data_IF_381171227968
#
_entry.id   IF_381171227968
#
_cell.length_a   1.000
_cell.length_b   1.000
_cell.length_c   1.000
_cell.angle_alpha   90.00
_cell.angle_beta   90.00
_cell.angle_gamma   90.00
#
_symmetry.space_group_name_H-M   'P 1'
#
loop_
_entity.id
_entity.type
_entity.pdbx_description
1 polymer ?
#
# COMPACT_ATOMS: atom_id res chain seq x y z
N UNK A 1 8.88 -24.97 -7.65
CA UNK A 1 8.27 -25.16 -6.32
C UNK A 1 9.24 -26.05 -5.65
N UNK A 2 9.92 -27.25 -6.25
CA UNK A 2 10.65 -27.61 -5.53
C UNK A 2 12.27 -26.56 -5.14
N UNK A 3 12.48 -25.67 -5.85
CA UNK A 3 13.59 -24.44 -4.95
C UNK A 3 13.09 -23.85 -3.54
N UNK A 4 11.93 -23.87 -3.52
CA UNK A 4 11.21 -23.19 -2.48
C UNK A 4 11.24 -23.97 -1.11
N UNK A 5 11.03 -25.10 -1.74
CA UNK A 5 10.66 -26.32 -1.08
C UNK A 5 12.39 -26.87 0.42
N UNK A 6 13.08 -26.77 -0.88
CA UNK A 6 14.74 -27.03 -0.41
C UNK A 6 15.19 -25.91 0.31
N UNK A 7 14.99 -24.69 0.49
CA UNK A 7 15.55 -23.49 1.67
C UNK A 7 14.95 -23.56 2.84
N UNK A 8 13.35 -23.81 2.84
CA UNK A 8 12.60 -23.77 3.87
C UNK A 8 13.16 -25.20 4.82
N UNK A 9 13.53 -26.64 4.02
CA UNK A 9 14.29 -27.21 4.67
C UNK A 9 15.44 -27.01 5.09
N UNK A 10 16.34 -26.66 4.67
CA UNK A 10 17.67 -26.33 4.94
C UNK A 10 17.68 -25.15 6.60
N UNK A 11 16.76 -24.33 6.15
CA UNK A 11 16.23 -23.58 7.62
C UNK A 11 15.59 -24.22 9.28
N UNK A 12 15.34 -25.26 8.95
CA UNK A 12 15.00 -26.25 9.75
C UNK A 12 15.95 -27.08 10.69
N UNK A 13 17.06 -27.02 9.99
CA UNK A 13 18.26 -27.76 10.24
C UNK A 13 19.43 -27.70 10.90
N UNK A 14 19.26 -26.06 10.60
CA UNK A 14 20.53 -25.35 11.29
C UNK A 14 20.03 -24.39 12.87
N UNK A 15 19.21 -25.03 13.69
CA UNK A 15 19.49 -24.87 15.35
C UNK A 15 19.74 -23.78 16.16
N UNK A 16 19.32 -22.42 15.48
CA UNK A 16 18.84 -21.62 16.21
C UNK A 16 16.90 -21.49 15.86
N UNK A 17 16.09 -21.24 16.47
CA UNK A 17 15.08 -21.03 16.86
C UNK A 17 14.30 -19.82 15.69
N UNK A 18 13.99 -20.44 14.53
CA UNK A 18 13.50 -19.33 13.28
C UNK A 18 12.33 -18.69 13.85
N UNK A 19 11.77 -18.84 14.68
CA UNK A 19 9.81 -18.43 15.64
C UNK A 19 10.55 -17.08 15.76
N UNK A 20 11.56 -17.19 16.74
CA UNK A 20 11.69 -15.41 17.61
C UNK A 20 12.22 -14.25 16.03
N UNK A 21 12.89 -14.55 15.49
CA UNK A 21 13.53 -13.83 14.52
C UNK A 21 11.91 -13.22 13.43
N UNK A 22 10.78 -13.90 13.04
CA UNK A 22 10.52 -14.33 11.99
C UNK A 22 9.18 -12.60 12.37
N UNK A 23 9.28 -12.13 11.43
CA UNK A 23 7.97 -11.10 11.17
C UNK A 23 8.67 -9.50 12.35
N UNK A 24 9.62 -9.75 13.06
CA UNK A 24 10.34 -8.65 13.65
C UNK A 24 10.52 -7.64 12.81
N UNK A 25 11.22 -7.59 11.56
CA UNK A 25 11.10 -6.46 10.96
C UNK A 25 10.64 -6.78 9.26
N UNK A 26 10.07 -5.71 8.85
CA UNK A 26 9.59 -5.43 7.76
C UNK A 26 9.95 -3.89 7.08
N UNK A 27 9.57 -3.61 6.14
CA UNK A 27 10.18 -2.53 5.56
C UNK A 27 9.32 -2.07 3.81
N UNK A 28 10.36 -1.31 3.53
CA UNK A 28 9.48 -0.28 1.79
C UNK A 28 11.06 -0.29 0.91
N UNK A 29 11.24 -0.11 -0.06
CA UNK A 29 12.31 0.87 -1.03
C UNK A 29 11.73 2.02 -1.29
N UNK A 30 12.57 2.58 -0.92
CA UNK A 30 12.29 4.07 -0.98
C UNK A 30 13.33 4.59 -2.13
N UNK A 31 13.91 6.14 -2.76
CA UNK A 31 14.85 6.59 -3.34
C UNK A 31 16.11 6.50 -3.07
N UNK A 32 17.09 5.78 -4.04
CA UNK A 32 18.64 5.33 -3.78
C UNK A 32 18.43 4.36 -2.26
N UNK A 33 17.28 3.94 -2.11
CA UNK A 33 17.64 3.36 -0.15
C UNK A 33 16.64 2.32 0.24
N UNK A 34 16.76 1.90 1.41
CA UNK A 34 15.74 1.28 1.95
C UNK A 34 15.09 1.78 3.34
N UNK A 35 13.95 1.72 3.40
CA UNK A 35 13.27 2.20 4.99
C UNK A 35 13.07 0.50 5.81
N UNK A 36 13.58 0.63 7.21
CA UNK A 36 12.96 -0.84 7.55
C UNK A 36 12.40 -0.13 9.12
N UNK A 37 11.66 -1.00 9.37
CA UNK A 37 10.28 -0.76 10.61
C UNK A 37 10.69 -2.21 11.05
N UNK A 38 11.30 -1.49 12.82
CA UNK A 38 11.57 -2.69 13.87
C UNK A 38 10.41 -1.99 14.93
N UNK A 39 9.47 -2.45 15.53
CA UNK A 39 8.74 -2.41 17.27
C UNK A 39 8.36 -0.84 16.48
N UNK A 40 8.93 0.33 17.44
CA UNK A 40 8.69 1.69 17.00
C UNK A 40 9.31 2.37 16.22
N UNK A 41 10.38 1.64 16.23
CA UNK A 41 12.12 2.38 14.96
C UNK A 41 11.41 2.12 13.69
N UNK A 42 11.62 3.38 12.86
CA UNK A 42 11.82 3.65 11.81
C UNK A 42 13.10 4.10 11.03
N UNK A 43 13.51 3.58 10.33
CA UNK A 43 15.18 3.93 10.13
C UNK A 43 15.07 3.76 8.56
N UNK A 44 15.84 4.76 7.61
CA UNK A 44 15.57 5.27 6.48
C UNK A 44 17.24 5.28 5.99
N UNK A 45 17.68 4.37 5.36
CA UNK A 45 19.08 4.71 4.65
C UNK A 45 18.98 5.18 3.45
N UNK A 46 19.60 5.82 2.56
CA UNK A 46 19.58 6.15 1.51
C UNK A 46 21.22 6.50 1.33
N UNK A 47 21.77 5.96 -0.16
CA UNK A 47 23.12 6.55 -0.57
C UNK A 47 22.90 7.27 -1.54
N UNK A 48 24.45 8.28 -1.47
CA UNK A 48 24.03 9.73 -2.20
C UNK A 48 24.91 8.83 -3.37
N UNK A 49 24.83 10.03 -4.30
CA UNK A 49 25.65 10.23 -5.61
C UNK A 49 27.37 9.99 -4.91
N UNK A 50 27.57 10.62 -4.33
CA UNK A 50 28.89 10.98 -3.93
C UNK A 50 30.18 9.19 -3.11
N UNK A 51 28.95 8.36 -3.05
CA UNK A 51 28.64 6.99 -2.57
C UNK A 51 28.61 6.97 -1.05
N UNK A 52 28.34 7.95 -0.57
CA UNK A 52 27.97 7.99 1.00
C UNK A 52 26.97 7.61 1.70
N UNK A 53 26.38 7.38 3.08
CA UNK A 53 25.19 6.87 3.92
C UNK A 53 24.30 7.87 4.57
N UNK A 54 23.35 8.14 4.10
CA UNK A 54 22.38 8.90 5.08
C UNK A 54 21.51 8.60 5.69
N UNK A 55 21.42 8.19 7.19
CA UNK A 55 20.74 7.59 8.04
C UNK A 55 19.62 8.52 8.36
N UNK A 56 18.12 8.54 8.44
CA UNK A 56 16.90 9.13 9.12
C UNK A 56 16.41 8.15 9.68
N UNK A 57 16.78 8.38 11.25
CA UNK A 57 15.78 7.46 12.23
C UNK A 57 14.52 8.82 12.39
N UNK A 58 14.00 7.77 12.83
CA UNK A 58 12.52 8.15 13.01
C UNK A 58 11.77 7.29 13.78
N UNK A 59 10.91 7.92 14.99
CA UNK A 59 9.82 6.99 15.38
C UNK A 59 8.75 6.69 15.05
N UNK A 60 8.15 5.89 14.77
CA UNK A 60 6.54 5.82 14.42
C UNK A 60 5.61 4.53 16.07
N UNK A 61 4.91 5.35 16.33
CA UNK A 61 4.02 4.47 17.46
C UNK A 61 2.73 4.37 16.61
N UNK A 62 2.33 2.88 16.33
CA UNK A 62 0.70 3.18 16.42
C UNK A 62 -0.41 3.26 16.87
N UNK A 63 -1.34 4.14 16.55
CA UNK A 63 -2.65 4.39 17.11
C UNK A 63 -3.15 3.47 18.02
N UNK A 64 -3.37 2.23 17.68
CA UNK A 64 -3.55 0.90 18.23
C UNK A 64 -3.09 0.45 19.66
N UNK A 65 -1.85 0.96 19.56
CA UNK A 65 -1.33 0.85 21.11
C UNK A 65 -2.35 1.95 21.92
N UNK A 66 -3.36 2.71 21.87
CA UNK A 66 -3.55 3.44 22.62
C UNK A 66 -5.06 3.45 22.93
N UNK A 67 -5.92 2.89 21.32
CA UNK A 67 -7.27 2.70 21.72
C UNK A 67 -7.48 0.87 21.24
N UNK A 68 -7.74 0.21 22.43
CA UNK A 68 -8.10 -1.24 22.04
C UNK A 68 -8.78 -1.51 21.06
N UNK A 69 -9.97 -0.74 20.73
CA UNK A 69 -11.19 -1.07 19.63
C UNK A 69 -10.35 -1.32 18.16
N UNK A 70 -9.34 -0.23 17.94
CA UNK A 70 -8.42 -0.70 16.92
C UNK A 70 -8.00 -1.71 16.98
N UNK A 71 -7.54 -2.70 17.31
CA UNK A 71 -6.97 -4.05 17.43
C UNK A 71 -7.94 -4.70 16.98
N UNK A 72 -9.01 -4.71 17.12
CA UNK A 72 -10.32 -5.97 17.11
C UNK A 72 -9.83 -6.43 15.42
N UNK A 73 -10.16 -7.37 15.02
CA UNK A 73 -9.91 -7.79 13.27
C UNK A 73 -10.30 -7.07 12.58
N UNK A 74 -10.05 -7.21 11.48
CA UNK A 74 -10.79 -6.29 10.07
C UNK A 74 -10.20 -4.72 10.51
N UNK A 75 -11.01 -4.41 11.68
CA UNK A 75 -10.19 -3.03 12.10
C UNK A 75 -8.70 -2.38 12.08
N UNK A 76 -7.87 -3.66 12.71
CA UNK A 76 -6.65 -3.31 12.99
C UNK A 76 -6.05 -3.34 11.44
N UNK A 77 -6.74 -3.76 10.64
CA UNK A 77 -6.36 -3.77 9.09
C UNK A 77 -6.17 -2.74 8.77
N UNK A 78 -7.65 -2.29 8.56
CA UNK A 78 -7.50 -1.04 7.91
C UNK A 78 -6.65 0.19 8.86
N UNK A 79 -6.97 0.36 9.68
CA UNK A 79 -5.55 1.37 10.64
C UNK A 79 -4.31 1.17 9.95
N UNK A 80 -4.07 -0.29 10.21
CA UNK A 80 -2.41 -0.34 9.95
C UNK A 80 -2.20 0.35 8.48
N UNK A 81 -3.39 -0.17 7.61
CA UNK A 81 -2.90 0.20 5.83
C UNK A 81 -3.26 1.74 6.00
N UNK A 82 -3.88 2.63 6.70
CA UNK A 82 -3.99 4.10 6.56
C UNK A 82 -2.59 4.38 7.21
N UNK A 83 -1.90 3.43 8.03
CA UNK A 83 -0.62 4.31 9.10
C UNK A 83 0.30 3.45 8.07
N UNK A 84 0.26 2.60 7.80
CA UNK A 84 1.75 2.34 6.56
C UNK A 84 1.66 3.40 5.06
N UNK A 85 0.39 3.69 4.82
CA UNK A 85 0.28 5.37 3.76
C UNK A 85 0.40 6.40 3.92
N UNK A 86 0.71 6.46 5.73
CA UNK A 86 1.38 7.77 5.73
C UNK A 86 2.65 7.57 6.36
N UNK A 87 3.38 6.60 6.65
CA UNK A 87 4.54 6.20 6.70
C UNK A 87 5.60 6.55 5.66
N UNK A 88 4.96 5.81 4.50
CA UNK A 88 5.44 5.76 2.87
C UNK A 88 5.41 6.92 2.09
N UNK A 89 4.45 7.59 2.43
CA UNK A 89 4.90 9.51 2.25
C UNK A 89 5.61 9.92 2.88
N UNK A 90 5.72 10.03 3.86
CA UNK A 90 7.03 10.60 4.68
C UNK A 90 8.69 9.93 4.36
N UNK A 91 8.74 8.59 4.22
CA UNK A 91 10.07 8.30 4.60
C UNK A 91 10.46 8.28 2.81
N UNK A 92 9.42 8.72 2.19
CA UNK A 92 9.16 8.62 0.16
C UNK A 92 10.00 10.22 0.86
N UNK A 93 9.36 10.89 1.22
CA UNK A 93 9.92 12.45 1.68
C UNK A 93 11.43 12.70 2.24
N UNK A 94 11.43 12.04 3.59
CA UNK A 94 12.76 11.33 3.36
C UNK A 94 13.97 11.52 3.03
N UNK A 95 13.97 10.46 2.11
CA UNK A 95 14.50 9.95 1.07
C UNK A 95 14.84 11.28 -0.11
N UNK A 96 14.27 11.48 -0.29
CA UNK A 96 14.40 12.74 -1.54
C UNK A 96 14.94 13.84 -0.40
N UNK A 97 14.79 14.40 0.37
CA UNK A 97 15.44 15.30 0.98
C UNK A 97 17.07 14.85 1.58
N UNK A 98 16.93 13.25 1.87
CA UNK A 98 18.42 12.73 2.20
C UNK A 98 19.16 12.89 0.99
N UNK A 99 18.48 13.07 -0.33
CA UNK A 99 19.29 13.14 -1.73
C UNK A 99 19.75 14.65 -2.19
N UNK A 100 19.42 15.73 -1.17
CA UNK A 100 19.62 16.22 -2.07
C UNK A 100 18.62 16.89 -3.05
N UNK A 101 17.32 16.50 -3.21
CA UNK A 101 16.59 17.17 -3.83
C UNK A 101 15.80 18.01 -3.68
N UNK A 102 16.29 19.12 -3.16
CA UNK A 102 15.88 20.45 -2.54
C UNK A 102 15.87 20.98 -3.76
N UNK A 103 14.44 22.02 -4.03
CA UNK A 103 14.43 22.84 -5.05
C UNK A 103 15.06 23.91 -4.53
N UNK A 104 15.93 24.60 -5.33
CA UNK A 104 16.58 26.05 -5.07
C UNK A 104 14.94 26.91 -4.89
N UNK A 105 15.50 27.91 -4.05
CA UNK A 105 14.32 28.79 -4.00
C UNK A 105 13.82 29.90 -5.21
N UNK A 106 13.03 29.13 -5.95
CA UNK A 106 12.96 29.61 -7.33
C UNK A 106 12.03 30.89 -6.83
N UNK A 107 11.54 31.78 -7.73
CA UNK A 107 10.55 33.46 -7.77
C UNK A 107 9.04 32.16 -7.60
N UNK A 108 8.81 31.21 -8.71
CA UNK A 108 7.59 30.68 -8.21
C UNK A 108 7.46 29.90 -6.45
N UNK A 109 8.74 29.27 -6.26
CA UNK A 109 8.52 28.67 -4.24
C UNK A 109 7.99 30.17 -3.28
N UNK A 110 8.76 31.31 -3.68
CA UNK A 110 8.19 32.55 -2.94
C UNK A 110 7.41 32.94 -3.64
N UNK A 111 6.64 33.36 -4.63
CA UNK A 111 5.35 33.32 -4.85
C UNK A 111 3.80 32.40 -4.35
N UNK A 112 4.09 30.93 -4.17
CA UNK A 112 3.42 30.00 -3.97
C UNK A 112 3.32 30.07 -2.03
N UNK A 113 4.57 30.13 -1.80
CA UNK A 113 4.67 30.68 -0.12
C UNK A 113 3.81 31.45 0.11
N UNK A 114 3.62 32.90 -0.02
CA UNK A 114 3.40 34.09 -0.25
C UNK A 114 1.56 33.73 -0.55
N UNK A 115 1.05 33.10 -1.55
CA UNK A 115 -0.04 33.34 -1.88
C UNK A 115 -1.28 32.22 -1.20
N UNK A 116 -0.75 31.33 -1.39
CA UNK A 116 -1.38 29.63 -0.68
C UNK A 116 -0.74 29.34 0.59
N UNK A 117 -0.04 29.81 1.04
CA UNK A 117 0.98 29.33 2.36
C UNK A 117 1.86 27.91 2.47
N UNK A 118 1.76 27.74 1.01
CA UNK A 118 2.45 25.91 0.89
C UNK A 118 3.80 26.22 0.06
N UNK A 119 4.48 25.45 0.56
CA UNK A 119 5.76 25.09 -0.81
C UNK A 119 5.80 24.66 -1.76
N UNK A 120 6.50 24.71 -3.49
CA UNK A 120 6.12 24.14 -4.34
C UNK A 120 6.28 23.13 -4.23
N UNK A 121 7.41 22.25 -3.65
CA UNK A 121 7.33 21.12 -3.11
C UNK A 121 6.02 20.54 -2.90
N UNK A 122 5.21 20.59 -1.83
CA UNK A 122 4.49 20.30 -1.09
C UNK A 122 3.11 20.66 -2.13
N UNK A 123 2.81 21.54 -3.17
CA UNK A 123 1.92 21.80 -3.68
C UNK A 123 2.56 20.34 -4.66
N UNK A 124 3.33 20.46 -5.18
CA UNK A 124 4.18 19.13 -6.34
C UNK A 124 3.48 18.18 -5.75
N UNK A 125 3.86 17.45 -4.20
CA UNK A 125 3.19 16.14 -3.67
C UNK A 125 2.07 15.55 -3.95
N UNK A 126 1.15 17.14 -3.80
CA UNK A 126 -0.04 16.66 -3.33
C UNK A 126 -0.81 16.93 -4.54
N UNK A 127 -0.33 17.66 -5.67
CA UNK A 127 -0.91 17.39 -6.99
C UNK A 127 -0.43 16.44 -7.85
N UNK A 128 0.88 15.84 -7.36
CA UNK A 128 1.12 14.09 -7.87
C UNK A 128 0.14 13.38 -7.12
N UNK A 129 -0.09 13.20 -5.88
CA UNK A 129 -0.96 12.07 -5.17
C UNK A 129 -2.34 12.37 -5.92
N UNK A 130 -2.92 13.64 -5.59
CA UNK A 130 -4.60 13.72 -6.84
C UNK A 130 -4.14 13.31 -8.06
N UNK A 131 -3.53 13.34 -8.61
CA UNK A 131 -3.48 12.64 -10.23
C UNK A 131 -3.42 11.33 -9.87
N UNK A 132 -2.23 10.96 -9.38
CA UNK A 132 -2.07 9.33 -8.91
C UNK A 132 -3.27 8.78 -8.63
N UNK A 133 -3.83 9.49 -7.31
CA UNK A 133 -5.20 8.59 -7.17
C UNK A 133 -6.34 8.38 -8.53
N UNK A 134 -6.47 9.29 -9.07
CA UNK A 134 -7.27 9.85 -10.20
C UNK A 134 -6.99 8.56 -11.03
N UNK A 135 -5.62 8.24 -11.69
CA UNK A 135 -5.02 7.44 -12.66
C UNK A 135 -5.39 6.67 -11.91
N UNK A 136 -4.95 6.15 -10.68
CA UNK A 136 -5.53 4.96 -10.15
C UNK A 136 -7.27 4.39 -10.67
N UNK A 137 -7.58 5.02 -10.00
CA UNK A 137 -9.67 5.07 -9.93
C UNK A 137 -9.71 4.72 -11.66
N UNK A 138 -9.27 5.53 -12.69
CA UNK A 138 -9.32 5.25 -14.40
C UNK A 138 -9.14 4.03 -14.63
N UNK A 139 -7.78 3.46 -14.39
CA UNK A 139 -6.95 2.02 -14.72
C UNK A 139 -7.57 1.01 -13.63
N UNK A 140 -8.18 1.24 -12.66
CA UNK A 140 -8.51 -0.27 -11.92
C UNK A 140 -9.96 -0.49 -11.79
N UNK A 141 -10.61 0.83 -11.56
CA UNK A 141 -12.19 0.94 -11.24
C UNK A 141 -13.17 0.68 -12.80
N UNK A 142 -12.59 1.94 -13.57
CA UNK A 142 -13.50 2.28 -14.73
C UNK A 142 -12.75 1.63 -15.94
N UNK A 143 -11.95 1.46 -16.11
CA UNK A 143 -11.12 0.83 -17.46
C UNK A 143 -11.39 -0.65 -17.73
N UNK A 144 -11.31 -1.54 -16.34
CA UNK A 144 -12.00 -2.78 -16.25
C UNK A 144 -13.60 -3.05 -16.85
N UNK A 145 -14.50 -1.92 -16.30
CA UNK A 145 -15.68 -2.18 -16.00
C UNK A 145 -15.93 -1.85 -17.85
N UNK A 146 -15.46 -0.86 -18.70
CA UNK A 146 -15.74 -0.22 -19.86
C UNK A 146 -15.20 -1.57 -20.66
N UNK A 147 -14.12 -2.21 -20.18
CA UNK A 147 -13.95 -3.51 -21.16
C UNK A 147 -14.92 -4.61 -21.03
N UNK A 148 -15.50 -4.69 -19.64
CA UNK A 148 -16.26 -6.00 -19.72
C UNK A 148 -17.61 -5.52 -20.58
N UNK A 149 -17.97 -4.26 -20.12
CA UNK A 149 -19.20 -3.62 -21.16
C UNK A 149 -19.04 -3.64 -22.21
N UNK A 150 -17.53 -3.35 -23.43
CA UNK A 150 -17.18 -3.46 -23.97
C UNK A 150 -17.20 -4.82 -25.14
N UNK A 151 -17.18 -5.66 -24.26
CA UNK A 151 -16.97 -7.16 -24.32
C UNK A 151 -18.70 -7.53 -24.52
N UNK A 152 -19.06 -7.43 -23.33
CA UNK A 152 -20.87 -7.94 -23.93
C UNK A 152 -21.50 -7.06 -25.08
N UNK A 153 -21.34 -6.20 -25.18
CA UNK A 153 -21.82 -5.31 -26.08
C UNK A 153 -21.53 -6.25 -27.27
N UNK A 154 -20.21 -6.45 -27.70
CA UNK A 154 -19.46 -7.33 -28.62
C UNK A 154 -20.23 -8.88 -28.94
N UNK A 155 -20.38 -9.35 -27.52
CA UNK A 155 -21.28 -10.48 -27.64
C UNK A 155 -22.67 -10.41 -27.96
N UNK A 156 -23.45 -9.68 -27.70
CA UNK A 156 -25.02 -9.22 -28.00
C UNK A 156 -25.08 -8.94 -29.23
N UNK A 157 -23.89 -8.33 -29.76
CA UNK A 157 -24.29 -7.70 -31.28
C UNK A 157 -23.64 -8.97 -32.33
N UNK A 158 -22.81 -10.06 -31.80
CA UNK A 158 -23.01 -11.33 -32.80
C UNK A 158 -23.49 -11.87 -32.29
N UNK A 159 -24.89 -11.90 -32.44
CA UNK A 159 -26.13 -12.77 -31.68
C UNK A 159 -26.22 -13.98 -30.24
N UNK A 160 -24.98 -13.22 -29.55
CA UNK A 160 -24.73 -14.17 -28.38
C UNK A 160 -25.84 -13.49 -27.09
N UNK A 161 -25.36 -14.38 -26.25
CA UNK A 161 -26.36 -14.35 -24.93
C UNK A 161 -25.70 -13.19 -24.12
N UNK A 162 -26.62 -12.04 -23.42
CA UNK A 162 -25.83 -11.55 -22.54
C UNK A 162 -25.14 -12.14 -21.23
N UNK A 163 -24.07 -11.69 -21.44
CA UNK A 163 -23.38 -12.59 -19.94
C UNK A 163 -23.21 -12.08 -18.87
N UNK A 164 -24.62 -11.74 -18.32
CA UNK A 164 -24.85 -11.14 -16.80
C UNK A 164 -24.02 -11.24 -16.10
N UNK A 165 -24.22 -12.45 -14.79
CA UNK A 165 -23.29 -12.47 -13.76
C UNK A 165 -21.82 -12.61 -14.12
N UNK A 166 -21.25 -13.23 -15.48
CA UNK A 166 -19.73 -13.40 -16.05
C UNK A 166 -19.24 -12.23 -16.42
N UNK A 167 -20.44 -11.27 -16.66
CA UNK A 167 -19.42 -10.13 -16.41
C UNK A 167 -18.47 -9.39 -15.94
N UNK A 168 -18.95 -9.57 -14.35
CA UNK A 168 -18.10 -9.77 -12.98
C UNK A 168 -17.17 -10.39 -13.32
N UNK A 169 -16.77 -11.57 -13.35
CA UNK A 169 -15.85 -11.91 -13.97
C UNK A 169 -14.99 -11.72 -14.74
N UNK A 170 -15.50 -11.19 -16.07
CA UNK A 170 -14.86 -10.63 -17.13
C UNK A 170 -14.31 -9.31 -16.67
N UNK A 171 -15.01 -8.84 -16.20
CA UNK A 171 -14.38 -7.34 -15.43
C UNK A 171 -13.32 -7.66 -14.66
N UNK A 172 -13.25 -8.74 -13.87
CA UNK A 172 -12.10 -8.99 -12.83
C UNK A 172 -10.87 -9.40 -12.93
N UNK A 173 -10.68 -10.25 -14.97
CA UNK A 173 -9.78 -11.15 -15.71
C UNK A 173 -9.07 -9.62 -16.03
N UNK A 174 -9.66 -8.55 -16.79
CA UNK A 174 -9.68 -7.22 -17.16
C UNK A 174 -8.62 -6.86 -16.43
N UNK A 175 -9.68 -6.13 -15.17
CA UNK A 175 -8.23 -5.53 -13.97
C UNK A 175 -6.99 -6.34 -13.67
N UNK A 176 -7.03 -7.64 -13.72
CA UNK A 176 -5.67 -8.56 -13.28
C UNK A 176 -4.87 -8.18 -14.18
N UNK A 177 -5.22 -8.37 -15.84
CA UNK A 177 -4.47 -8.26 -16.88
C UNK A 177 -3.85 -6.67 -17.05
N UNK A 178 -4.78 -5.58 -16.64
CA UNK A 178 -4.63 -4.44 -16.91
C UNK A 178 -3.12 -3.91 -15.54
N UNK A 179 -3.69 -4.08 -14.01
CA UNK A 179 -2.58 -4.38 -13.35
C UNK A 179 -1.26 -5.14 -13.84
N UNK A 180 -1.35 -6.35 -13.91
CA UNK A 180 0.12 -6.82 -14.62
C UNK A 180 0.47 -5.74 -15.67
N UNK A 181 -0.78 -5.28 -16.76
CA UNK A 181 0.77 -4.66 -17.58
C UNK A 181 1.16 -3.12 -16.89
N UNK A 182 0.55 -2.32 -15.99
CA UNK A 182 0.76 -1.55 -15.63
C UNK A 182 2.33 -1.66 -15.27
N UNK A 183 2.73 -3.02 -14.39
CA UNK A 183 3.43 -2.93 -13.12
C UNK A 183 4.66 -3.48 -14.60
N UNK A 184 4.33 -3.94 -15.04
CA UNK A 184 5.09 -4.30 -16.35
C UNK A 184 5.77 -2.97 -16.99
N UNK A 185 4.80 -2.40 -16.87
CA UNK A 185 5.00 -0.87 -18.21
C UNK A 185 5.79 0.07 -17.27
N UNK A 186 5.79 0.41 -15.69
CA UNK A 186 6.12 1.11 -14.75
C UNK A 186 8.14 0.56 -14.21
N UNK A 187 7.78 -1.09 -14.70
CA UNK A 187 9.22 -1.61 -14.24
C UNK A 187 10.25 -0.84 -15.61
N UNK A 188 9.32 -0.53 -17.10
CA UNK A 188 10.67 -0.25 -17.97
C UNK A 188 11.45 0.69 -17.50
N UNK A 189 10.93 2.04 -16.65
CA UNK A 189 11.34 2.90 -16.27
C UNK A 189 12.31 2.83 -15.12
N UNK A 190 13.71 3.17 -16.04
CA UNK A 190 15.16 3.11 -15.06
C UNK A 190 14.90 3.30 -13.40
N UNK A 191 14.41 4.51 -12.90
CA UNK A 191 14.26 4.87 -11.86
C UNK A 191 13.61 3.74 -10.98
N UNK A 192 12.42 3.84 -11.38
CA UNK A 192 11.47 2.69 -10.66
C UNK A 192 12.00 0.98 -11.10
N UNK A 193 12.75 0.81 -11.84
CA UNK A 193 13.31 -0.23 -11.91
C UNK A 193 14.38 -0.53 -10.38
N UNK A 194 15.44 0.56 -10.50
CA UNK A 194 16.29 0.81 -9.36
C UNK A 194 15.69 1.05 -8.07
N UNK A 195 14.08 1.37 -8.03
CA UNK A 195 13.51 1.25 -6.72
C UNK A 195 13.37 -0.73 -6.58
N UNK A 196 12.99 -1.00 -7.38
CA UNK A 196 12.72 -2.64 -7.47
C UNK A 196 13.64 -3.35 -7.59
N UNK A 197 14.86 -2.80 -7.28
CA UNK A 197 16.11 -3.13 -7.27
C UNK A 197 16.83 -3.19 -5.54
N UNK A 198 16.18 -1.99 -5.02
CA UNK A 198 16.07 -1.60 -3.50
C UNK A 198 15.45 -2.80 -3.02
N UNK A 199 13.90 -2.69 -3.48
CA UNK A 199 12.99 -3.96 -2.32
C UNK A 199 13.30 -5.53 -2.71
N UNK A 200 14.63 -5.68 -4.21
CA UNK A 200 14.90 -6.51 -3.59
C UNK A 200 16.22 -6.86 -2.65
N UNK A 201 16.90 -5.88 -2.59
CA UNK A 201 17.71 -5.68 -1.34
C UNK A 201 16.95 -5.85 0.18
N UNK A 202 15.94 -4.85 0.22
CA UNK A 202 15.03 -4.89 1.39
C UNK A 202 15.07 -7.01 1.92
N UNK A 203 14.13 -7.22 0.57
CA UNK A 203 13.59 -8.66 0.71
C UNK A 203 14.61 -10.07 1.29
N UNK A 204 15.72 -9.77 0.72
CA UNK A 204 16.94 -10.65 0.55
C UNK A 204 17.50 -10.21 2.02
N UNK A 205 17.91 -8.75 2.55
CA UNK A 205 18.29 -8.89 3.85
C UNK A 205 17.04 -9.02 4.75
N UNK A 206 16.19 -9.04 4.96
CA UNK A 206 15.35 -9.33 5.51
C UNK A 206 15.31 -11.22 6.00
N UNK A 207 15.05 -11.95 4.50
CA UNK A 207 15.26 -12.98 4.60
C UNK A 207 16.33 -13.61 5.43
N UNK A 208 17.89 -13.16 5.13
CA UNK A 208 18.93 -13.52 5.52
C UNK A 208 18.89 -13.31 7.11
N UNK A 209 18.35 -11.86 7.55
CA UNK A 209 17.79 -11.92 9.05
C UNK A 209 17.07 -12.60 10.44
N UNK A 210 16.11 -13.32 9.23
CA UNK A 210 15.01 -14.55 9.65
C UNK A 210 15.50 -15.72 9.54
N UNK A 211 16.54 -16.02 8.91
CA UNK A 211 17.34 -17.17 8.77
C UNK A 211 18.60 -17.23 9.99
N UNK A 212 18.59 -16.36 10.58
CA UNK A 212 19.95 -16.09 11.92
C UNK A 212 20.87 -15.68 11.17
N UNK A 213 21.23 -15.72 10.47
CA UNK A 213 22.75 -15.67 9.54
C UNK A 213 23.04 -14.17 9.77
N UNK A 214 24.35 -13.94 9.78
CA UNK A 214 25.08 -12.69 10.04
C UNK A 214 24.97 -11.99 8.73
N UNK A 215 23.86 -10.67 8.93
CA UNK A 215 24.10 -9.91 8.33
C UNK A 215 25.11 -9.44 7.54
N UNK A 216 25.76 -9.66 6.30
CA UNK A 216 26.71 -8.86 5.46
C UNK A 216 26.33 -9.64 3.83
N UNK A 217 26.74 -7.93 3.15
CA UNK A 217 26.18 -8.64 1.76
C UNK A 217 26.09 -9.80 0.99
N UNK A 218 27.01 -10.10 1.18
CA UNK A 218 27.63 -11.60 0.53
C UNK A 218 26.38 -12.70 1.10
N UNK A 219 26.12 -12.71 2.52
CA UNK A 219 25.00 -13.58 2.90
C UNK A 219 23.72 -13.36 2.88
N UNK A 220 23.33 -12.19 2.54
CA UNK A 220 22.13 -11.45 2.17
C UNK A 220 21.63 -12.00 0.83
N UNK A 221 22.76 -11.62 -0.24
CA UNK A 221 23.02 -11.59 -1.66
C UNK A 221 22.45 -13.15 -1.98
N UNK A 222 22.42 -14.52 -1.14
CA UNK A 222 22.49 -15.73 -1.27
C UNK A 222 20.64 -16.73 -0.78
N UNK A 223 19.99 -15.49 -0.16
CA UNK A 223 18.60 -15.43 0.12
C UNK A 223 17.92 -14.75 -1.62
N UNK A 224 16.42 -15.54 -1.49
CA UNK A 224 15.50 -15.26 -2.37
C UNK A 224 14.97 -14.20 -1.96
N UNK A 225 14.92 -13.12 -3.23
CA UNK A 225 13.72 -11.64 -3.14
C UNK A 225 12.51 -11.88 -3.51
N UNK A 226 12.05 -13.04 -3.01
CA UNK A 226 10.77 -13.44 -2.81
C UNK A 226 9.67 -13.42 -1.35
N UNK A 227 9.74 -12.78 -1.01
CA UNK A 227 8.72 -12.68 0.23
C UNK A 227 6.79 -12.79 0.59
N UNK A 228 6.92 -13.69 1.29
CA UNK A 228 5.30 -13.92 1.80
C UNK A 228 4.16 -12.56 2.22
N UNK A 229 4.78 -11.69 2.85
CA UNK A 229 4.82 -10.51 3.60
C UNK A 229 5.01 -9.35 3.02
N UNK A 230 5.16 -9.54 1.77
CA UNK A 230 5.21 -8.17 0.86
C UNK A 230 3.97 -7.45 1.11
N UNK A 231 3.89 -6.13 0.14
CA UNK A 231 3.16 -5.27 0.65
C UNK A 231 2.32 -4.92 -1.14
N UNK A 232 3.22 -5.98 -2.35
CA UNK A 232 2.69 -5.98 -3.62
C UNK A 232 2.02 -7.34 -3.44
N UNK A 233 2.24 -8.43 -2.66
CA UNK A 233 1.48 -9.52 -2.70
C UNK A 233 0.61 -9.20 -2.19
N UNK A 234 0.08 -8.54 -1.21
CA UNK A 234 -1.02 -7.79 -0.34
C UNK A 234 -2.02 -7.36 -1.32
N UNK A 235 -1.73 -6.19 -2.54
CA UNK A 235 -2.41 -5.39 -3.28
C UNK A 235 -2.75 -6.69 -4.16
N UNK A 236 -2.30 -7.23 -4.81
CA UNK A 236 -2.66 -8.70 -5.81
C UNK A 236 -4.05 -9.41 -4.87
N UNK A 237 -3.64 -9.67 -3.70
CA UNK A 237 -4.55 -10.40 -3.05
C UNK A 237 -5.72 -9.66 -2.93
N UNK A 238 -5.91 -8.54 -2.24
CA UNK A 238 -6.81 -7.21 -2.35
C UNK A 238 -7.55 -7.38 -3.78
N UNK A 239 -6.83 -7.01 -5.23
CA UNK A 239 -7.84 -7.44 -6.15
C UNK A 239 -8.59 -8.76 -6.49
N UNK A 240 -8.14 -9.98 -5.74
CA UNK A 240 -8.92 -11.12 -6.23
C UNK A 240 -9.86 -10.97 -5.09
N UNK A 241 -10.00 -10.40 -3.64
CA UNK A 241 -11.32 -10.10 -2.54
C UNK A 241 -12.35 -9.09 -3.22
N UNK A 242 -11.13 -8.33 -4.25
CA UNK A 242 -12.38 -7.34 -4.50
C UNK A 242 -12.97 -7.88 -5.90
N UNK A 243 -13.07 -8.74 -7.16
CA UNK A 243 -13.46 -9.41 -7.52
C UNK A 243 -14.46 -10.29 -7.21
N UNK A 244 -14.32 -10.89 -5.68
CA UNK A 244 -15.44 -11.61 -5.41
C UNK A 244 -16.42 -10.92 -4.83
N UNK A 245 -16.15 -9.69 -3.91
CA UNK A 245 -16.96 -8.71 -3.80
C UNK A 245 -17.71 -8.04 -4.61
N UNK A 246 -17.08 -8.04 -5.75
CA UNK A 246 -17.97 -6.95 -6.74
C UNK A 246 -19.26 -8.30 -7.08
N UNK A 247 -18.60 -9.32 -7.67
CA UNK A 247 -19.27 -10.56 -8.43
C UNK A 247 -20.59 -10.80 -7.00
N UNK A 248 -20.67 -10.87 -5.75
CA UNK A 248 -21.65 -11.15 -5.06
C UNK A 248 -22.43 -9.60 -4.39
N UNK A 249 -21.98 -8.71 -5.07
CA UNK A 249 -22.28 -7.13 -5.16
C UNK A 249 -23.44 -7.52 -6.11
N UNK A 250 -23.23 -7.57 -7.29
CA UNK A 250 -23.93 -7.64 -8.12
C UNK A 250 -25.28 -9.14 -8.66
N UNK A 251 -24.50 -9.91 -7.82
CA UNK A 251 -25.55 -11.04 -7.85
C UNK A 251 -26.76 -10.70 -6.75
N UNK A 252 -26.15 -9.79 -5.76
CA UNK A 252 -27.90 -9.23 -4.57
C UNK A 252 -28.11 -8.09 -5.51
N UNK A 253 -27.98 -7.60 -6.10
CA UNK A 253 -28.67 -6.71 -7.07
C UNK A 253 -29.28 -6.98 -8.02
N UNK A 254 -28.59 -7.41 -9.10
CA UNK A 254 -29.19 -8.18 -10.78
C UNK A 254 -30.01 -9.19 -10.24
N UNK A 255 -29.85 -10.49 -9.47
CA UNK A 255 -30.53 -11.63 -9.22
C UNK A 255 -31.36 -11.83 -8.21
N UNK A 256 -30.84 -11.25 -7.04
CA UNK A 256 -32.09 -11.35 -5.78
C UNK A 256 -33.17 -10.35 -5.49
N UNK A 257 -32.51 -8.72 -5.96
CA UNK A 257 -33.10 -7.86 -6.09
C UNK A 257 -34.16 -7.44 -7.52
N UNK A 258 -33.17 -7.81 -8.39
CA UNK A 258 -33.74 -7.54 -9.87
C UNK A 258 -33.94 -6.13 -10.28
N UNK A 259 -32.37 -5.51 -9.41
CA UNK A 259 -32.77 -4.02 -10.38
C UNK A 259 -31.12 -3.92 -10.56
N UNK A 260 -31.13 -3.56 -12.13
CA UNK A 260 -29.35 -3.40 -12.85
C UNK A 260 -29.24 -2.12 -11.97
N UNK A 261 -27.60 -1.87 -11.35
CA UNK A 261 -27.33 -0.83 -10.81
C UNK A 261 -26.28 0.21 -12.12
N UNK A 262 -26.97 1.49 -12.14
CA UNK A 262 -25.78 2.41 -12.38
C UNK A 262 -24.54 2.23 -12.45
N UNK A 263 -23.81 2.10 -13.71
CA UNK A 263 -22.15 1.82 -13.16
C UNK A 263 -21.62 3.01 -12.25
N UNK A 264 -21.93 3.64 -12.23
CA UNK A 264 -21.66 4.84 -11.01
C UNK A 264 -22.08 4.73 -9.46
N UNK A 265 -22.90 4.15 -9.10
CA UNK A 265 -23.64 3.28 -8.28
C UNK A 265 -22.98 2.19 -8.12
N UNK A 266 -23.25 1.44 -8.84
CA UNK A 266 -22.17 0.04 -8.34
C UNK A 266 -20.77 0.33 -8.02
N UNK A 267 -19.99 1.62 -8.48
CA UNK A 267 -18.63 2.21 -8.27
C UNK A 267 -18.66 2.44 -7.04
N UNK A 268 -19.71 3.52 -6.39
CA UNK A 268 -19.46 4.27 -5.24
C UNK A 268 -20.06 2.73 -3.84
N UNK A 269 -20.53 1.67 -4.31
CA UNK A 269 -20.90 0.74 -3.49
C UNK A 269 -19.35 -0.01 -2.77
N UNK A 270 -18.71 -0.08 -4.31
CA UNK A 270 -17.71 -1.16 -4.12
C UNK A 270 -16.56 -0.34 -3.38
N UNK A 271 -16.84 1.26 -3.62
CA UNK A 271 -15.74 2.23 -2.98
C UNK A 271 -15.92 2.19 -1.54
N UNK A 272 -17.46 2.10 -1.07
CA UNK A 272 -17.43 2.46 0.41
C UNK A 272 -17.30 0.91 1.21
N UNK A 273 -17.25 -0.30 -0.30
CA UNK A 273 -16.67 -1.59 0.67
C UNK A 273 -15.64 -1.95 1.06
N UNK A 274 -14.40 -1.31 0.32
CA UNK A 274 -13.04 -1.06 0.23
C UNK A 274 -12.56 -1.51 1.68
N UNK A 275 -12.75 -0.47 2.10
CA UNK A 275 -12.05 -0.43 3.16
C UNK A 275 -12.30 -2.14 4.31
N UNK A 276 -13.61 -2.64 4.06
CA UNK A 276 -13.73 -4.20 4.41
C UNK A 276 -12.80 -4.94 3.77
N UNK A 277 -12.74 -4.68 2.66
CA UNK A 277 -12.02 -5.22 1.79
C UNK A 277 -10.34 -5.80 2.28
N UNK A 278 -10.06 -4.26 2.03
CA UNK A 278 -8.79 -4.15 3.14
C UNK A 278 -8.15 -4.74 4.35
N UNK A 279 -9.29 -4.78 5.27
CA UNK A 279 -9.29 -5.53 6.41
C UNK A 279 -9.24 -6.51 6.22
N UNK A 280 -10.25 -7.62 5.53
CA UNK A 280 -10.00 -8.98 5.07
C UNK A 280 -8.77 -9.44 4.67
N UNK A 281 -7.81 -8.59 3.77
CA UNK A 281 -7.04 -9.04 2.93
C UNK A 281 -5.63 -9.01 3.87
N UNK A 282 -5.38 -7.86 5.05
CA UNK A 282 -4.77 -7.57 6.05
C UNK A 282 -5.07 -8.75 6.99
N UNK A 283 -5.89 -9.77 7.48
CA UNK A 283 -6.01 -10.68 7.97
C UNK A 283 -5.58 -11.79 7.75
N UNK A 284 -5.60 -12.20 5.92
CA UNK A 284 -4.90 -13.06 5.18
C UNK A 284 -3.83 -13.23 4.92
N UNK A 285 -3.15 -11.33 5.05
CA UNK A 285 -1.41 -12.10 5.11
C UNK A 285 -1.28 -12.35 6.35
N UNK A 286 -1.75 -11.42 7.68
CA UNK A 286 -1.26 -12.03 8.72
C UNK A 286 -1.03 -13.65 9.09
N UNK A 287 -2.87 -14.35 8.62
CA UNK A 287 -2.56 -15.68 8.57
C UNK A 287 -1.44 -16.55 7.82
N UNK A 288 -1.45 -15.69 6.93
CA UNK A 288 -0.11 -16.69 5.83
C UNK A 288 1.24 -16.49 5.83
N UNK A 289 1.41 -15.43 6.97
CA UNK A 289 2.87 -15.14 7.43
C UNK A 289 3.28 -16.21 8.77
N UNK A 290 1.96 -16.88 9.39
CA UNK A 290 2.01 -17.87 10.59
C UNK A 290 1.78 -19.05 9.88
N UNK A 291 1.28 -19.65 8.97
CA UNK A 291 1.10 -20.83 8.52
C UNK A 291 1.37 -21.20 7.11
N UNK A 292 2.05 -22.40 6.65
CA UNK A 292 2.17 -22.93 5.25
C UNK A 292 1.36 -23.91 5.38
N UNK A 293 0.14 -23.78 4.61
CA UNK A 293 -1.06 -24.99 4.01
C UNK A 293 -0.85 -24.35 3.30
N UNK A 294 -1.98 -25.65 2.51
CA UNK A 294 -1.99 -25.91 0.94
C UNK A 294 -3.04 -24.93 0.48
N UNK A 295 -3.39 -24.21 1.06
CA UNK A 295 -4.50 -23.19 0.84
C UNK A 295 -3.54 -21.55 0.75
N UNK A 296 -2.74 -21.67 1.59
CA UNK A 296 -2.10 -20.60 1.58
C UNK A 296 -1.20 -20.36 0.47
N UNK A 297 -0.49 -21.29 0.16
CA UNK A 297 0.33 -21.39 -1.17
C UNK A 297 -0.27 -21.01 -2.21
N UNK A 298 -1.33 -21.70 -2.20
CA UNK A 298 -1.88 -21.56 -3.83
C UNK A 298 -2.81 -20.24 -3.74
N UNK A 299 -2.90 -19.33 -2.73
CA UNK A 299 -3.49 -17.88 -2.51
C UNK A 299 -2.44 -16.96 -3.09
N UNK A 300 -1.33 -17.11 -2.27
CA UNK A 300 0.12 -16.09 -1.96
C UNK A 300 0.45 -16.68 -3.61
N UNK A 301 1.00 -17.72 -4.09
CA UNK A 301 1.26 -17.85 -5.31
C UNK A 301 1.35 -16.46 -6.19
N UNK A 302 0.21 -16.24 -6.63
CA UNK A 302 0.08 -14.60 -7.37
C UNK A 302 0.34 -13.85 -7.45
N UNK A 303 0.69 -13.65 -6.40
CA UNK A 303 1.43 -12.46 -5.47
C UNK A 303 2.94 -12.70 -5.72
N UNK A 304 3.47 -13.90 -5.33
CA UNK A 304 4.63 -13.91 -5.33
C UNK A 304 5.29 -13.95 -6.86
N UNK A 305 4.13 -14.40 -8.02
CA UNK A 305 4.36 -14.19 -9.70
C UNK A 305 4.41 -12.73 -9.86
N UNK A 306 4.14 -11.70 -9.22
CA UNK A 306 4.11 -10.68 -9.27
C UNK A 306 5.32 -10.01 -8.88
N UNK A 307 5.72 -10.36 -7.64
CA UNK A 307 6.98 -10.05 -7.28
C UNK A 307 8.36 -10.58 -8.19
N UNK A 308 7.96 -11.00 -9.11
CA UNK A 308 8.95 -11.15 -10.50
C UNK A 308 9.44 -9.81 -11.22
N UNK A 309 8.23 -9.43 -11.64
CA UNK A 309 7.98 -7.88 -11.63
C UNK A 309 8.79 -6.52 -10.74
N UNK A 310 8.46 -6.76 -9.62
CA UNK A 310 8.10 -5.52 -8.64
C UNK A 310 9.60 -6.35 -7.71
N UNK A 311 10.37 -6.82 -7.74
CA UNK A 311 11.49 -6.87 -7.10
C UNK A 311 12.98 -7.42 -8.22
N UNK A 312 13.39 -6.83 -8.07
CA UNK A 312 14.72 -7.48 -9.01
C UNK A 312 15.79 -7.44 -8.45
N UNK A 313 17.00 -8.14 -8.70
CA UNK A 313 18.31 -8.21 -8.34
C UNK A 313 19.09 -7.63 -7.65
N UNK A 314 19.54 -6.78 -6.36
CA UNK A 314 19.93 -5.76 -5.99
C UNK A 314 21.68 -6.23 -6.41
N UNK A 315 22.31 -5.02 -6.70
CA UNK A 315 23.90 -4.91 -6.24
C UNK A 315 24.80 -5.16 -4.81
N UNK A 316 25.61 -5.43 -4.19
CA UNK A 316 26.07 -5.19 -3.19
C UNK A 316 26.11 -3.87 -2.32
N UNK A 317 26.13 -3.09 -3.17
CA UNK A 317 25.87 -2.04 -2.36
C UNK A 317 24.32 -1.16 -1.81
N UNK A 318 23.92 -1.91 -2.57
CA UNK A 318 22.41 -2.00 -1.81
C UNK A 318 22.04 -2.92 -1.40
N UNK A 319 22.41 -3.75 -0.89
CA UNK A 319 22.16 -5.03 0.55
C UNK A 319 23.40 -4.09 1.67
N UNK A 320 23.90 -3.62 1.18
CA UNK A 320 24.14 -2.82 2.65
C UNK A 320 23.83 -1.78 3.08
N UNK A 321 23.33 -0.85 2.35
CA UNK A 321 21.74 -0.15 3.11
C UNK A 321 20.88 -0.52 3.47
N UNK A 322 20.29 -1.57 2.84
CA UNK A 322 19.00 -2.57 3.55
C UNK A 322 19.60 -3.35 4.86
N UNK A 323 21.13 -3.75 5.37
CA UNK A 323 21.87 -4.21 6.14
C UNK A 323 21.77 -3.17 7.21
N UNK A 324 22.15 -1.73 6.99
CA UNK A 324 22.76 -1.07 7.90
C UNK A 324 21.40 -0.10 8.27
N UNK A 325 20.22 -0.18 7.18
CA UNK A 325 18.98 -0.09 8.04
C UNK A 325 18.20 -0.91 8.69
N UNK A 326 18.46 -2.39 8.61
CA UNK A 326 17.92 -3.17 9.38
C UNK A 326 18.57 -3.55 10.86
N UNK A 327 19.99 -3.27 10.98
CA UNK A 327 20.40 -3.12 11.83
C UNK A 327 20.07 -1.92 12.94
N UNK A 328 20.21 -0.77 12.77
CA UNK A 328 19.53 0.58 12.97
C UNK A 328 18.46 0.19 13.37
N UNK A 329 17.47 -0.75 12.80
CA UNK A 329 15.88 -0.24 13.26
C UNK A 329 16.17 -1.26 14.61
N UNK A 330 16.56 -2.78 14.38
CA UNK A 330 16.57 -3.27 15.55
C UNK A 330 17.22 -3.27 16.56
N UNK A 331 17.89 -2.23 16.82
CA UNK A 331 19.08 -1.63 17.45
C UNK A 331 18.43 -1.99 19.21
N UNK A 332 17.25 -2.24 19.46
CA UNK A 332 16.76 -2.13 20.70
C UNK A 332 16.79 -3.50 21.08
N UNK A 333 16.33 -4.57 20.09
CA UNK A 333 16.30 -6.18 20.17
C UNK A 333 18.09 -6.72 20.19
N UNK A 334 18.54 -6.44 19.68
CA UNK A 334 20.40 -6.77 18.93
C UNK A 334 21.07 -6.39 20.36
N UNK A 335 22.02 -6.54 21.06
CA UNK A 335 23.00 -5.54 22.06
C UNK A 335 23.98 -4.84 20.63
N UNK A 336 24.59 -6.11 20.08
CA UNK A 336 25.71 -5.84 18.83
C UNK A 336 24.79 -4.89 17.47
N UNK A 337 23.96 -4.74 17.70
CA UNK A 337 23.55 -3.61 16.76
C UNK A 337 23.10 -1.92 17.24
N UNK A 338 23.09 -2.25 18.38
CA UNK A 338 23.14 -0.94 19.19
C UNK A 338 24.49 -0.42 19.32
N UNK A 339 25.75 -1.42 19.33
CA UNK A 339 26.92 -1.11 19.41
C UNK A 339 26.95 -0.50 18.25
N UNK A 340 26.64 -1.09 16.74
CA UNK A 340 26.74 -0.51 15.70
C UNK A 340 26.25 1.02 15.71
N UNK A 341 24.48 1.06 16.12
CA UNK A 341 24.75 2.62 15.64
C UNK A 341 24.89 3.24 16.59
N UNK A 342 25.48 2.81 17.75
CA UNK A 342 26.33 4.37 18.69
C UNK A 342 27.81 4.57 18.12
N UNK A 343 28.47 3.90 16.52
CA UNK A 343 29.42 3.77 16.45
C UNK A 343 29.48 4.76 15.13
N UNK A 344 28.24 5.03 14.29
CA UNK A 344 27.95 6.25 13.72
C UNK A 344 28.17 5.84 12.68
N UNK A 345 29.18 5.04 11.79
CA UNK A 345 29.91 4.90 10.52
C UNK A 345 29.12 5.71 9.34
N UNK A 346 28.11 6.53 9.45
CA UNK A 346 27.51 7.30 8.35
C UNK A 346 26.81 8.54 8.48
N UNK A 347 26.46 9.46 7.88
CA UNK A 347 25.67 11.22 8.25
C UNK A 347 24.66 10.83 8.70
N UNK A 348 24.58 10.67 9.98
CA UNK A 348 23.32 10.83 10.52
C UNK A 348 22.04 12.35 10.25
N UNK A 349 21.40 12.73 9.53
CA UNK A 349 20.22 13.92 9.58
C UNK A 349 19.68 13.52 11.17
N UNK A 350 19.17 15.37 11.66
CA UNK A 350 19.17 14.68 12.75
C UNK A 350 17.31 14.34 12.59
N UNK A 351 16.34 14.02 13.33
CA UNK A 351 15.06 13.81 13.40
C UNK A 351 14.58 14.94 13.31
N UNK A 352 13.86 15.79 12.51
CA UNK A 352 12.87 17.32 13.24
C UNK A 352 12.31 16.64 14.60
N UNK A 353 12.82 18.12 14.94
CA UNK A 353 12.30 18.24 16.17
C UNK A 353 10.53 18.10 16.13
N UNK A 354 10.07 17.06 17.15
CA UNK A 354 8.91 17.31 16.81
C UNK A 354 8.10 18.14 17.71
N UNK A 355 7.06 19.10 16.49
CA UNK A 355 6.18 19.98 17.13
C UNK A 355 5.74 19.50 18.08
N UNK A 356 5.66 19.66 19.72
CA UNK A 356 4.64 19.10 20.26
C UNK A 356 3.19 18.93 19.82
N UNK A 357 2.77 18.13 19.38
CA UNK A 357 1.06 18.41 19.30
C UNK A 357 0.37 19.73 20.22
N UNK A 358 0.40 20.75 19.31
CA UNK A 358 -1.03 21.84 19.79
C UNK A 358 -1.40 20.62 20.70
N UNK A 359 -1.93 20.93 21.94
CA UNK A 359 -2.82 20.45 22.69
C UNK A 359 -4.07 21.44 22.26
N UNK A 360 -4.47 21.03 20.86
CA UNK A 360 -5.77 21.02 20.39
C UNK A 360 -7.03 20.25 21.65
N UNK A 361 -7.53 21.01 22.73
CA UNK A 361 -8.20 20.20 23.47
C UNK A 361 -9.55 19.98 22.36
N UNK A 362 -9.68 19.29 21.67
CA UNK A 362 -10.52 18.94 20.84
C UNK A 362 -11.90 18.47 22.12
N UNK A 363 -12.36 19.87 22.86
CA UNK A 363 -13.86 19.24 23.14
C UNK A 363 -15.03 18.13 22.02
N UNK A 364 -15.02 17.39 23.10
CA UNK A 364 -15.76 16.24 22.50
C UNK A 364 -16.72 16.64 21.68
N UNK A 365 -17.69 17.73 22.09
CA UNK A 365 -18.39 18.62 21.11
C UNK A 365 -18.16 18.34 19.60
N UNK A 366 -17.53 18.67 19.13
CA UNK A 366 -16.46 19.32 17.64
C UNK A 366 -16.52 17.67 16.93
N UNK A 367 -16.53 16.95 17.37
CA UNK A 367 -16.11 15.40 17.33
C UNK A 367 -17.43 14.84 16.43
N UNK A 368 -18.95 14.84 17.34
CA UNK A 368 -20.06 14.58 16.68
C UNK A 368 -20.82 15.77 16.14
N UNK A 369 -20.48 16.67 15.96
CA UNK A 369 -21.07 17.52 14.87
C UNK A 369 -20.69 16.97 13.18
N UNK A 370 -19.04 17.18 13.29
CA UNK A 370 -18.51 16.90 11.84
C UNK A 370 -19.21 15.49 11.39
N UNK A 371 -19.27 14.28 12.08
CA UNK A 371 -19.79 12.90 11.50
C UNK A 371 -21.28 13.26 11.16
N UNK A 372 -22.16 13.77 12.50
CA UNK A 372 -23.54 14.49 11.65
C UNK A 372 -23.66 14.70 10.58
N UNK A 373 -23.04 16.13 10.25
CA UNK A 373 -22.73 17.14 9.01
C UNK A 373 -22.90 16.57 8.25
N UNK A 374 -21.57 15.01 7.87
CA UNK A 374 -21.10 14.03 6.78
C UNK A 374 -22.57 13.22 6.52
N UNK A 375 -22.94 12.96 7.84
CA UNK A 375 -24.29 11.69 7.20
C UNK A 375 -25.66 12.38 7.10
N UNK A 376 -25.85 13.57 7.14
CA UNK A 376 -26.81 14.25 6.91
C UNK A 376 -26.37 14.50 5.51
N UNK A 377 -25.41 15.26 4.93
CA UNK A 377 -24.99 15.10 3.22
C UNK A 377 -25.42 14.33 2.55
N UNK A 378 -25.08 12.99 3.41
CA UNK A 378 -24.90 11.98 2.68
C UNK A 378 -26.29 11.21 2.67
N UNK A 379 -27.69 11.36 3.48
CA UNK A 379 -28.80 11.67 3.59
C UNK A 379 -29.34 12.06 2.52
N UNK A 380 -29.08 13.79 2.49
CA UNK A 380 -29.69 14.53 1.62
C UNK A 380 -29.37 14.16 0.24
N UNK A 381 -27.98 13.78 0.04
CA UNK A 381 -28.08 13.42 -1.46
C UNK A 381 -28.28 11.89 -1.84
N UNK A 382 -28.79 10.91 -0.94
CA UNK A 382 -29.82 9.79 -1.20
C UNK A 382 -31.34 10.51 -1.84
N UNK A 383 -31.75 10.88 -0.72
CA UNK A 383 -33.07 11.28 -0.87
C UNK A 383 -33.27 12.27 -2.50
N UNK A 384 -32.19 13.28 -2.55
CA UNK A 384 -32.74 13.85 -3.96
C UNK A 384 -31.97 13.15 -5.13
N UNK A 385 -30.93 11.89 -4.84
CA UNK A 385 -31.27 11.03 -6.03
C UNK A 385 -32.74 9.94 -6.12
N UNK A 386 -33.01 8.86 -4.92
CA UNK A 386 -34.14 8.14 -5.34
C UNK A 386 -35.34 8.58 -5.16
N UNK A 387 -35.67 9.76 -4.39
CA UNK A 387 -37.06 10.80 -4.55
C UNK A 387 -37.52 12.12 -5.20
N UNK A 388 -37.16 12.43 -6.78
CA UNK A 388 -37.01 13.37 -7.42
C UNK A 388 -38.54 13.72 -7.10
N UNK A 389 -38.73 14.80 -6.35
CA UNK A 389 -40.58 15.20 -5.89
C UNK A 389 -40.90 15.82 -7.79
N UNK A 390 -41.84 14.86 -8.20
CA UNK A 390 -42.58 15.35 -8.76
C UNK A 390 -43.48 16.27 -8.89
N UNK A 391 -43.36 17.29 -9.15
CA UNK A 391 -43.56 19.19 -8.94
C UNK A 391 -44.35 18.49 -10.31
N UNK A 392 -45.45 18.21 -10.34
CA UNK A 392 -46.92 18.49 -11.41
C UNK A 392 -48.01 19.43 -10.95
N UNK A 393 -47.65 20.74 -11.12
CA UNK A 393 -48.61 21.62 -10.72
C UNK A 393 -49.46 21.92 -11.86
N UNK A 394 -50.72 21.77 -11.84
CA UNK A 394 -52.03 22.00 -12.03
C UNK A 394 -51.82 23.15 -12.64
N UNK A 395 -52.17 23.75 -13.87
CA UNK A 395 -52.44 24.59 -14.25
C UNK A 395 -53.89 24.29 -15.11
N UNK A 396 -54.92 24.39 -14.00
CA UNK A 396 -56.43 24.69 -14.26
C UNK A 396 -56.68 26.07 -14.36
N UNK A 397 -57.13 26.85 -14.82
CA UNK A 397 -57.99 28.06 -15.58
C UNK A 397 -58.42 28.39 -16.85
N UNK A 398 -59.35 27.97 -17.14
CA UNK A 398 -60.47 29.25 -17.53
C UNK A 398 -60.05 30.50 -18.64
N UNK A 399 -60.38 30.31 -19.91
CA UNK A 399 -61.51 30.99 -20.48
C UNK A 399 -61.73 29.96 -22.25
#
# INVERSE_FOLDING_TARGET
MEIFMSEEKKLQENGGCPCERLGKVGGQAVLEGVMMKAGDHTVTTCRKEDGSLVVCDDSFVSVRKKHKILNWPIIRGIVNFIEMLKLSVKTLGNSAEALGIEEEDGKAEKWMKKHLGIGLTDFVMILGTVLGVALSLVLFMFLPTLAADGINWLVTWLGGPDLGIWRSAIEGVCKVIIFVSYLALVALIPDIKRTFMYHGAEHKTIACFEAGEELTPENAKKHTRFHRRCGTSFMFFMILIGIVVGIFVRFIFESLIGITLHPLVYTAIRLAILPLVVGIGYEFIMYAGKHDNFVVRILAAPGLWVQRITTKEPTLDMLEVAIVSTKCALRDEIPEFKEFFEAKPWETKPAEPKEAPAEEAISDESAEEDVSAVADAAATALEETFFPENNDSREDSAE
#
